data_IF_248225739210
#
_entry.id   IF_248225739210
#
_cell.length_a   1.000
_cell.length_b   1.000
_cell.length_c   1.000
_cell.angle_alpha   90.00
_cell.angle_beta   90.00
_cell.angle_gamma   90.00
#
_symmetry.space_group_name_H-M   'P 1'
#
loop_
_entity.id
_entity.type
_entity.pdbx_description
1 polymer ?
#
# COMPACT_ATOMS: atom_id res chain seq x y z
N UNK A 1 12.61 4.81 -28.58
CA UNK A 1 11.33 5.16 -27.94
C UNK A 1 11.01 5.10 -26.58
N UNK A 2 12.17 5.60 -25.41
CA UNK A 2 11.56 5.60 -24.55
C UNK A 2 10.51 5.83 -23.42
N UNK A 3 9.68 4.93 -22.37
CA UNK A 3 9.11 5.16 -21.28
C UNK A 3 9.52 6.55 -20.41
N UNK A 4 8.65 7.55 -20.64
CA UNK A 4 8.41 8.66 -20.05
C UNK A 4 8.52 8.37 -18.48
N UNK A 5 9.32 7.79 -17.46
CA UNK A 5 8.03 7.75 -16.24
C UNK A 5 8.37 8.50 -15.49
N UNK A 6 7.75 10.05 -16.00
CA UNK A 6 8.66 10.76 -15.12
C UNK A 6 7.40 11.73 -14.39
N UNK A 7 6.62 11.41 -13.77
CA UNK A 7 5.36 11.67 -12.60
C UNK A 7 5.60 10.78 -11.78
N UNK A 8 5.69 11.45 -10.58
CA UNK A 8 4.18 11.23 -9.18
C UNK A 8 4.96 12.20 -8.32
N UNK A 9 3.86 13.33 -7.77
CA UNK A 9 3.70 14.15 -6.61
C UNK A 9 3.48 15.36 -6.71
N UNK A 10 2.52 15.98 -6.29
CA UNK A 10 1.69 16.74 -6.38
C UNK A 10 2.56 18.36 -6.56
N UNK A 11 1.15 19.53 -7.44
CA UNK A 11 0.52 19.11 -8.27
C UNK A 11 0.85 20.19 -9.63
N UNK A 12 0.74 19.61 -10.53
CA UNK A 12 0.91 20.28 -11.87
C UNK A 12 -0.45 19.92 -13.22
N UNK A 13 -1.02 21.25 -14.04
CA UNK A 13 -2.17 20.62 -14.77
C UNK A 13 -1.24 20.56 -16.67
N UNK A 14 -1.75 20.19 -17.51
CA UNK A 14 -1.23 20.24 -18.47
C UNK A 14 -1.23 21.46 -19.36
N UNK A 15 -2.38 22.34 -19.31
CA UNK A 15 -2.64 23.69 -18.97
C UNK A 15 -1.52 24.39 -18.64
N UNK A 16 -0.88 24.47 -17.44
CA UNK A 16 0.37 25.28 -17.22
C UNK A 16 1.34 24.98 -17.54
N UNK A 17 2.14 23.52 -17.36
CA UNK A 17 3.21 23.18 -18.45
C UNK A 17 3.30 23.55 -20.06
N UNK A 18 2.38 23.52 -20.59
CA UNK A 18 1.90 23.51 -21.99
C UNK A 18 2.13 25.33 -22.38
N UNK A 19 1.83 26.21 -21.32
CA UNK A 19 1.88 27.56 -21.32
C UNK A 19 2.99 28.03 -20.97
N UNK A 20 3.79 27.47 -19.70
CA UNK A 20 5.35 27.43 -19.31
C UNK A 20 6.23 27.40 -20.65
N UNK A 21 5.95 26.40 -21.50
CA UNK A 21 7.29 25.82 -22.63
C UNK A 21 6.53 26.69 -23.84
N UNK A 22 5.43 27.37 -24.02
CA UNK A 22 5.30 28.24 -25.63
C UNK A 22 5.82 29.37 -25.30
N UNK A 23 5.41 30.47 -23.69
CA UNK A 23 6.60 31.50 -23.68
C UNK A 23 7.85 31.12 -23.46
N UNK A 24 8.78 30.51 -23.00
CA UNK A 24 10.03 29.96 -23.02
C UNK A 24 10.95 29.77 -24.19
N UNK A 25 10.13 28.56 -24.69
CA UNK A 25 10.61 28.70 -26.62
C UNK A 25 10.26 29.14 -27.60
N UNK A 26 8.94 29.91 -26.94
CA UNK A 26 8.19 30.97 -28.28
C UNK A 26 7.65 30.03 -29.66
N UNK A 27 7.16 29.02 -28.81
CA UNK A 27 6.32 28.02 -30.20
C UNK A 27 5.18 27.65 -29.57
N UNK A 28 4.39 27.27 -30.95
CA UNK A 28 2.90 27.12 -30.57
C UNK A 28 2.37 25.91 -30.45
N UNK A 29 3.15 24.87 -30.34
CA UNK A 29 2.96 23.49 -30.34
C UNK A 29 2.24 23.25 -29.32
N UNK A 30 0.93 22.20 -29.08
CA UNK A 30 0.36 22.15 -27.89
C UNK A 30 0.56 20.13 -27.74
N UNK A 31 0.61 19.70 -26.56
CA UNK A 31 0.34 18.12 -26.30
C UNK A 31 -0.42 17.46 -27.49
N UNK A 32 -0.11 16.33 -27.36
CA UNK A 32 -0.81 15.36 -28.40
C UNK A 32 -2.27 14.36 -27.92
N UNK A 33 -2.88 14.07 -28.28
CA UNK A 33 -3.90 12.89 -27.79
C UNK A 33 -3.33 11.79 -26.63
N UNK A 34 -2.28 11.82 -26.95
CA UNK A 34 -2.01 10.24 -26.10
C UNK A 34 -0.73 10.98 -24.68
N UNK A 35 -1.34 12.33 -24.53
CA UNK A 35 -0.25 12.78 -22.96
C UNK A 35 -1.20 12.72 -21.59
N UNK A 36 -0.26 12.38 -20.81
CA UNK A 36 -0.55 11.59 -19.04
C UNK A 36 0.27 12.64 -18.37
N UNK A 37 -0.42 13.07 -16.96
CA UNK A 37 0.17 13.64 -16.31
C UNK A 37 -0.50 12.72 -14.71
N UNK A 38 0.25 12.48 -13.91
CA UNK A 38 0.14 11.34 -12.70
C UNK A 38 1.15 11.86 -11.30
N UNK A 39 -0.11 12.22 -10.07
CA UNK A 39 1.01 13.04 -8.95
C UNK A 39 0.70 11.89 -7.50
N UNK A 40 1.75 10.81 -7.46
CA UNK A 40 1.90 10.24 -6.22
C UNK A 40 3.15 10.46 -5.11
N UNK A 41 3.22 11.05 -3.72
CA UNK A 41 4.19 10.97 -3.16
C UNK A 41 5.24 9.98 -2.89
N UNK A 42 4.89 8.93 -3.32
CA UNK A 42 5.43 7.46 -2.93
C UNK A 42 6.77 7.02 -2.95
N UNK A 43 7.16 7.83 -4.34
CA UNK A 43 8.79 7.80 -4.62
C UNK A 43 9.36 8.27 -3.18
N UNK A 44 9.32 9.05 -2.80
CA UNK A 44 10.06 9.66 -1.43
C UNK A 44 9.68 8.74 -0.03
N UNK A 45 8.60 8.22 0.07
CA UNK A 45 7.94 7.17 1.12
C UNK A 45 9.33 5.93 1.29
N UNK A 46 9.20 5.66 -0.61
CA UNK A 46 9.97 4.04 -0.56
C UNK A 46 11.35 4.72 -0.69
N UNK A 47 11.66 5.72 -0.83
CA UNK A 47 12.85 5.98 -0.27
C UNK A 47 13.40 6.05 1.36
N UNK A 48 12.90 6.32 1.64
CA UNK A 48 12.33 6.93 3.41
C UNK A 48 12.71 5.31 4.03
N UNK A 49 11.46 4.62 3.73
CA UNK A 49 11.52 3.15 3.50
C UNK A 49 12.60 1.96 3.37
N UNK A 50 13.33 2.65 2.19
CA UNK A 50 14.87 1.90 2.02
C UNK A 50 15.43 2.19 2.65
N UNK A 51 15.73 3.63 2.94
CA UNK A 51 16.60 3.98 4.55
C UNK A 51 16.57 3.27 5.80
N UNK A 52 15.43 3.42 6.02
CA UNK A 52 14.90 2.94 7.38
C UNK A 52 15.32 1.05 7.56
N UNK A 53 14.77 0.37 6.09
CA UNK A 53 15.53 -1.22 6.09
C UNK A 53 17.30 -1.23 5.91
N UNK A 54 17.34 -0.31 4.93
CA UNK A 54 18.44 -0.72 5.45
C UNK A 54 19.55 -0.10 6.39
N UNK A 55 19.18 0.20 7.39
CA UNK A 55 19.30 0.68 8.78
C UNK A 55 19.71 -0.38 9.70
N UNK A 56 18.09 -1.05 9.24
CA UNK A 56 17.71 -2.35 10.42
C UNK A 56 18.15 -3.72 10.13
N UNK A 57 18.78 -3.89 8.72
CA UNK A 57 19.54 -4.78 7.91
C UNK A 57 21.20 -4.72 8.37
N UNK A 58 21.49 -3.14 8.55
CA UNK A 58 23.04 -3.47 9.23
C UNK A 58 23.15 -2.89 10.88
N UNK A 59 22.07 -2.83 11.19
CA UNK A 59 21.97 -2.42 12.80
C UNK A 59 21.39 -3.26 13.37
N UNK A 60 21.72 -4.07 14.16
CA UNK A 60 21.05 -5.26 15.00
C UNK A 60 20.34 -4.94 16.29
N UNK A 61 20.73 -3.70 16.42
CA UNK A 61 20.20 -3.31 18.27
C UNK A 61 18.59 -2.86 18.16
N UNK A 62 18.07 -2.49 16.87
CA UNK A 62 16.74 -2.02 16.82
C UNK A 62 15.61 -3.27 17.70
N UNK A 63 16.55 -4.06 17.40
CA UNK A 63 15.14 -5.65 17.77
C UNK A 63 15.39 -5.49 19.42
N UNK A 64 16.08 -4.72 20.24
CA UNK A 64 16.20 -4.99 21.22
C UNK A 64 15.18 -3.64 21.87
N UNK A 65 14.79 -2.36 21.48
CA UNK A 65 13.90 -1.92 21.51
C UNK A 65 12.88 -2.11 21.06
N UNK A 66 12.63 -2.73 20.15
CA UNK A 66 11.29 -3.37 19.62
C UNK A 66 10.76 -4.65 20.40
N UNK A 67 11.64 -5.43 21.19
CA UNK A 67 11.04 -6.17 22.03
C UNK A 67 10.70 -6.41 23.01
N UNK A 68 11.40 -4.86 23.85
CA UNK A 68 11.13 -4.04 25.07
C UNK A 68 9.45 -3.25 25.08
N UNK A 69 9.33 -2.96 23.99
CA UNK A 69 8.41 -1.79 24.23
C UNK A 69 6.92 -2.80 23.22
N UNK A 70 7.68 -3.91 23.15
CA UNK A 70 6.41 -4.69 22.00
C UNK A 70 5.69 -5.92 23.30
N UNK A 71 6.67 -6.52 24.07
CA UNK A 71 6.48 -7.72 24.61
C UNK A 71 4.82 -7.63 25.56
N UNK A 72 4.73 -6.52 26.24
CA UNK A 72 3.18 -6.36 27.12
C UNK A 72 2.13 -6.32 25.84
N UNK A 73 2.31 -5.64 25.56
CA UNK A 73 1.08 -4.93 24.69
C UNK A 73 0.58 -5.70 23.55
N UNK A 74 2.24 -5.67 22.74
CA UNK A 74 1.46 -6.72 21.31
C UNK A 74 1.03 -8.12 21.64
N UNK A 75 1.29 -9.17 22.84
CA UNK A 75 0.70 -9.80 23.23
C UNK A 75 -0.94 -9.94 24.09
N UNK A 76 -0.71 -9.17 24.44
CA UNK A 76 -2.35 -8.85 25.07
C UNK A 76 -3.06 -8.13 23.97
N UNK A 77 -3.12 -7.41 23.20
CA UNK A 77 -3.33 -7.35 21.79
C UNK A 77 -3.57 -8.34 21.15
N UNK A 78 -2.66 -8.95 20.26
CA UNK A 78 -2.46 -10.24 19.69
C UNK A 78 -3.69 -11.20 20.22
N UNK A 79 -3.49 -11.95 21.25
CA UNK A 79 -4.74 -12.74 21.77
C UNK A 79 -6.19 -12.31 21.74
N UNK A 80 -6.34 -10.82 21.41
CA UNK A 80 -7.59 -10.30 21.76
C UNK A 80 -8.06 -9.64 19.83
N UNK A 81 -6.85 -9.74 19.32
CA UNK A 81 -6.62 -9.72 17.87
C UNK A 81 -7.71 -10.01 16.93
N UNK A 82 -7.62 -11.30 16.77
CA UNK A 82 -8.41 -12.08 15.95
C UNK A 82 -9.93 -12.09 16.43
N UNK A 83 -10.84 -11.96 17.64
CA UNK A 83 -12.06 -11.69 18.02
C UNK A 83 -12.02 -10.32 17.50
N UNK A 84 -11.27 -9.07 17.69
CA UNK A 84 -11.81 -7.38 17.94
C UNK A 84 -11.90 -7.50 16.25
N UNK A 85 -10.83 -7.91 15.58
CA UNK A 85 -10.72 -8.03 13.91
C UNK A 85 -11.94 -8.85 13.48
N UNK A 86 -11.97 -9.49 13.77
CA UNK A 86 -13.66 -10.28 13.23
C UNK A 86 -14.63 -9.52 13.33
N UNK A 87 -14.87 -8.85 14.79
CA UNK A 87 -16.34 -8.30 15.02
C UNK A 87 -16.21 -6.97 14.41
N UNK A 88 -15.01 -5.92 14.09
CA UNK A 88 -14.96 -5.20 12.84
C UNK A 88 -14.72 -5.48 11.62
N UNK A 89 -14.32 -6.43 11.16
CA UNK A 89 -14.19 -6.61 9.43
C UNK A 89 -15.88 -7.07 8.93
N UNK A 90 -16.87 -8.03 9.95
CA UNK A 90 -18.20 -8.32 9.82
C UNK A 90 -19.10 -7.04 9.80
N UNK A 91 -18.73 -6.34 10.43
CA UNK A 91 -19.33 -4.73 10.74
C UNK A 91 -18.77 -4.41 9.53
N UNK A 92 -18.15 -3.69 8.72
CA UNK A 92 -17.97 -3.03 7.88
C UNK A 92 -18.17 -4.10 6.62
N UNK A 93 -18.35 -5.16 6.56
CA UNK A 93 -18.70 -5.78 5.09
C UNK A 93 -20.36 -5.68 5.59
N UNK A 94 -21.26 -5.75 6.80
CA UNK A 94 -22.42 -5.32 6.95
C UNK A 94 -23.05 -3.71 6.14
N UNK A 95 -21.90 -2.78 6.68
CA UNK A 95 -21.92 -1.55 6.00
C UNK A 95 -21.90 -1.36 4.62
N UNK A 96 -20.95 -1.27 3.92
CA UNK A 96 -20.34 -2.01 2.52
C UNK A 96 -21.61 -2.52 1.99
N UNK A 97 -22.32 -3.33 2.34
CA UNK A 97 -23.32 -3.94 1.35
C UNK A 97 -24.88 -3.06 1.65
N UNK A 98 -24.66 -2.18 2.47
CA UNK A 98 -25.52 -1.26 2.10
C UNK A 98 -25.01 0.04 1.09
N UNK A 99 -23.81 0.68 1.64
CA UNK A 99 -23.44 1.57 0.89
C UNK A 99 -22.89 1.49 -0.66
N UNK A 100 -22.46 0.26 -1.13
CA UNK A 100 -22.86 0.48 -2.37
C UNK A 100 -23.59 -0.45 -3.08
N UNK A 101 -24.92 -0.31 -2.55
CA UNK A 101 -26.24 -0.43 -2.64
C UNK A 101 -26.57 0.82 -3.08
N UNK A 102 -26.72 1.86 -2.52
CA UNK A 102 -26.62 2.85 -2.70
C UNK A 102 -25.86 4.08 -3.55
N UNK A 103 -24.89 3.83 -3.53
CA UNK A 103 -23.46 4.17 -4.39
C UNK A 103 -23.46 3.95 -5.80
N UNK A 104 -23.18 2.47 -5.92
CA UNK A 104 -23.00 1.85 -7.37
C UNK A 104 -24.53 1.51 -7.40
N UNK A 105 -25.06 1.33 -9.33
CA UNK A 105 -26.00 0.90 -9.45
C UNK A 105 -25.99 -0.63 -9.29
N UNK A 106 -26.93 -1.42 -8.66
CA UNK A 106 -26.93 -3.04 -8.41
C UNK A 106 -26.86 -3.49 -9.87
N UNK A 107 -25.57 -3.67 -9.88
CA UNK A 107 -25.18 -4.87 -10.89
C UNK A 107 -25.01 -6.35 -10.29
N UNK A 108 -25.26 -7.08 -10.67
CA UNK A 108 -25.96 -8.51 -9.62
C UNK A 108 -24.54 -9.26 -9.29
N UNK A 109 -23.04 -8.83 -9.70
CA UNK A 109 -22.06 -8.98 -9.17
C UNK A 109 -21.69 -8.67 -7.91
N UNK A 110 -22.34 -7.40 -7.47
CA UNK A 110 -21.45 -6.59 -6.02
C UNK A 110 -22.02 -7.33 -4.47
N UNK A 111 -23.06 -7.78 -4.60
CA UNK A 111 -23.88 -8.74 -3.74
C UNK A 111 -22.77 -9.99 -3.46
N UNK A 112 -22.25 -10.65 -4.53
CA UNK A 112 -21.48 -11.67 -4.63
C UNK A 112 -19.98 -11.61 -4.00
N UNK A 113 -19.82 -10.11 -4.60
CA UNK A 113 -17.81 -10.11 -4.22
C UNK A 113 -17.69 -9.73 -2.43
N UNK A 114 -18.91 -9.25 -2.17
CA UNK A 114 -18.86 -9.28 -0.37
C UNK A 114 -19.53 -10.22 0.52
N UNK A 115 -20.70 -11.61 -0.37
CA UNK A 115 -20.20 -12.73 0.23
C UNK A 115 -18.53 -13.74 -0.19
N UNK A 116 -18.32 -13.31 -1.31
CA UNK A 116 -17.21 -14.17 -1.60
C UNK A 116 -15.80 -13.47 -0.28
N UNK A 117 -15.77 -12.51 -0.13
CA UNK A 117 -14.81 -11.73 0.98
C UNK A 117 -15.42 -12.59 2.22
N UNK A 118 -16.58 -12.39 2.25
CA UNK A 118 -17.05 -12.96 3.76
C UNK A 118 -16.49 -13.86 3.86
N UNK A 119 -16.74 -15.04 2.49
CA UNK A 119 -16.42 -16.80 2.88
C UNK A 119 -14.60 -16.44 3.32
N UNK A 120 -14.39 -15.70 2.50
CA UNK A 120 -12.52 -15.79 2.00
C UNK A 120 -11.73 -15.17 3.59
N UNK A 121 -12.80 -14.40 4.66
CA UNK A 121 -12.18 -13.53 5.57
C UNK A 121 -11.68 -14.66 6.95
N UNK A 122 -12.53 -15.79 6.88
CA UNK A 122 -12.55 -16.67 7.97
C UNK A 122 -11.16 -17.80 7.54
N UNK A 123 -11.00 -17.85 6.67
CA UNK A 123 -9.53 -18.58 6.06
C UNK A 123 -8.41 -17.37 6.42
N UNK A 124 -8.78 -16.38 6.18
CA UNK A 124 -7.61 -15.43 6.05
C UNK A 124 -7.52 -14.58 7.80
N UNK A 125 -8.15 -14.91 8.84
CA UNK A 125 -8.44 -14.79 10.19
C UNK A 125 -7.87 -16.39 11.04
N UNK A 126 -7.96 -17.51 10.11
CA UNK A 126 -7.45 -18.30 10.66
C UNK A 126 -5.69 -18.82 10.50
N UNK A 127 -5.44 -17.78 9.11
CA UNK A 127 -3.95 -17.55 8.70
C UNK A 127 -3.41 -16.64 9.38
N UNK A 128 -2.46 -17.83 10.22
CA UNK A 128 -1.21 -17.22 11.25
C UNK A 128 -0.22 -16.30 9.97
N UNK A 129 -0.28 -16.43 8.96
CA UNK A 129 1.05 -16.50 7.84
C UNK A 129 1.61 -15.39 7.60
N UNK A 130 1.27 -14.02 8.19
CA UNK A 130 1.93 -12.72 8.31
C UNK A 130 3.22 -12.95 9.12
N UNK A 131 2.95 -13.71 10.19
CA UNK A 131 4.45 -13.90 11.29
C UNK A 131 5.56 -14.96 10.44
N UNK A 132 5.13 -15.74 9.76
CA UNK A 132 6.04 -16.44 9.26
C UNK A 132 6.61 -16.33 7.74
N UNK A 133 5.90 -15.65 6.56
CA UNK A 133 6.51 -14.94 5.43
C UNK A 133 7.51 -14.60 5.40
N UNK A 134 8.39 -14.06 5.85
CA UNK A 134 9.76 -13.77 5.85
C UNK A 134 10.58 -15.34 5.80
N UNK A 135 10.28 -15.83 6.85
CA UNK A 135 11.39 -17.03 7.27
C UNK A 135 10.82 -17.91 5.56
N UNK A 136 9.61 -18.08 5.34
CA UNK A 136 8.67 -18.85 3.86
C UNK A 136 9.24 -18.99 3.02
N UNK A 137 9.95 -17.16 2.57
CA UNK A 137 10.45 -16.64 1.43
C UNK A 137 12.12 -16.76 1.42
N UNK A 138 12.64 -16.92 2.69
CA UNK A 138 14.14 -16.79 3.01
C UNK A 138 14.10 -15.66 3.22
N UNK A 139 13.52 -14.46 3.55
CA UNK A 139 13.59 -13.36 3.66
C UNK A 139 14.03 -13.08 4.90
N UNK A 140 15.28 -12.02 5.05
CA UNK A 140 15.51 -10.97 6.45
C UNK A 140 14.68 -10.51 6.80
N UNK A 141 14.13 -10.03 8.17
CA UNK A 141 13.29 -9.50 8.49
C UNK A 141 14.22 -7.86 9.07
N UNK A 142 12.95 -7.24 8.98
CA UNK A 142 13.53 -5.44 8.80
C UNK A 142 12.67 -4.86 9.65
N UNK A 143 13.18 -3.71 10.66
CA UNK A 143 12.38 -3.15 11.14
C UNK A 143 10.86 -2.49 10.20
N UNK A 144 9.35 -2.80 10.60
CA UNK A 144 8.90 -1.99 9.80
C UNK A 144 8.09 -1.68 10.70
N UNK A 145 7.25 -0.14 9.94
CA UNK A 145 6.61 0.72 10.86
C UNK A 145 5.10 -0.14 11.47
N UNK A 146 4.67 -0.74 10.52
CA UNK A 146 3.22 -1.31 10.88
C UNK A 146 1.70 -0.63 10.89
N UNK A 147 2.08 0.75 10.85
CA UNK A 147 1.08 1.59 10.22
C UNK A 147 1.23 2.77 9.68
N UNK A 148 1.88 2.53 8.55
CA UNK A 148 1.94 3.56 7.39
C UNK A 148 1.13 4.27 6.59
N UNK A 149 0.75 5.08 6.44
CA UNK A 149 -0.36 5.54 5.37
C UNK A 149 -0.37 6.93 5.96
N UNK A 150 -1.09 8.04 4.97
CA UNK A 150 -0.79 9.35 4.66
C UNK A 150 -0.89 10.53 5.82
N UNK A 151 -1.78 9.87 6.66
CA UNK A 151 -1.79 10.73 8.22
C UNK A 151 -0.59 10.56 9.25
N UNK A 152 0.07 9.23 8.74
CA UNK A 152 1.48 9.26 9.60
C UNK A 152 2.59 9.72 9.26
N UNK A 153 2.72 10.49 7.97
CA UNK A 153 3.18 11.17 7.30
C UNK A 153 3.47 12.58 7.37
N UNK A 154 4.36 13.09 7.98
CA UNK A 154 4.35 14.76 7.86
C UNK A 154 4.89 15.69 6.60
N UNK A 155 4.52 16.47 5.99
CA UNK A 155 4.86 17.30 5.10
C UNK A 155 5.62 18.36 5.31
N UNK A 156 6.09 18.77 4.22
CA UNK A 156 6.02 20.46 4.27
C UNK A 156 6.38 20.79 2.50
N UNK A 157 5.70 21.96 2.50
CA UNK A 157 5.84 23.07 1.30
C UNK A 157 7.38 23.23 1.20
N UNK A 158 7.86 22.96 0.12
CA UNK A 158 9.34 23.49 0.29
C UNK A 158 9.09 24.34 -1.44
N UNK A 159 10.02 25.43 -1.83
CA UNK A 159 9.99 25.94 -2.65
C UNK A 159 10.99 25.52 -3.86
N UNK A 160 11.09 25.46 -4.99
CA UNK A 160 12.32 24.93 -5.80
C UNK A 160 13.06 26.05 -6.58
N UNK A 161 13.75 26.14 -7.20
CA UNK A 161 15.10 27.38 -7.79
C UNK A 161 13.86 28.34 -8.35
N UNK A 162 12.73 28.24 -9.00
CA UNK A 162 11.37 28.87 -9.95
C UNK A 162 10.66 29.59 -9.18
N UNK A 163 10.75 28.88 -7.83
CA UNK A 163 9.18 29.25 -7.12
C UNK A 163 8.30 28.54 -6.70
N UNK A 164 7.93 27.48 -7.83
CA UNK A 164 7.12 26.24 -7.28
C UNK A 164 7.51 25.68 -6.28
N UNK A 165 6.09 25.34 -5.17
CA UNK A 165 6.13 24.36 -4.26
C UNK A 165 6.11 22.80 -4.27
N UNK A 166 6.62 22.41 -3.89
CA UNK A 166 6.66 20.71 -3.65
C UNK A 166 6.58 20.32 -1.80
N UNK A 167 6.09 19.10 -2.16
CA UNK A 167 6.22 18.17 -0.88
C UNK A 167 7.37 17.75 -0.45
N UNK A 168 7.92 18.03 0.51
CA UNK A 168 9.22 17.27 1.18
C UNK A 168 8.50 16.38 2.13
N UNK A 169 8.82 15.65 2.68
CA UNK A 169 8.22 14.64 4.09
C UNK A 169 9.51 15.04 4.90
N UNK A 170 8.67 15.43 6.22
CA UNK A 170 9.70 16.18 7.54
C UNK A 170 9.95 14.71 8.16
N UNK A 171 9.33 13.63 8.51
CA UNK A 171 9.17 12.78 9.49
C UNK A 171 8.06 11.36 9.05
N UNK A 172 8.61 10.61 9.65
CA UNK A 172 7.27 9.34 10.11
C UNK A 172 7.09 9.44 11.04
N UNK A 173 5.52 9.10 11.56
CA UNK A 173 4.47 9.52 13.25
C UNK A 173 4.69 8.89 13.18
N UNK A 174 3.91 7.82 14.70
CA UNK A 174 3.26 7.25 15.12
C UNK A 174 3.85 5.91 14.96
N UNK A 175 5.00 5.49 15.54
CA UNK A 175 5.40 4.13 15.82
C UNK A 175 5.04 3.53 16.72
N UNK A 176 3.79 3.38 16.83
CA UNK A 176 3.04 2.54 17.88
C UNK A 176 3.17 0.91 17.50
N UNK A 177 3.44 0.90 16.35
CA UNK A 177 2.73 -0.83 15.91
C UNK A 177 4.27 -1.16 15.35
N UNK A 178 5.14 -0.66 15.49
CA UNK A 178 6.47 -0.90 15.17
C UNK A 178 7.06 -2.57 15.66
N UNK A 179 7.92 -2.69 14.37
CA UNK A 179 7.88 -4.29 14.38
C UNK A 179 9.00 -4.89 13.70
N UNK A 180 9.51 -6.13 14.36
CA UNK A 180 10.40 -7.31 12.89
C UNK A 180 9.22 -7.54 12.02
N UNK A 181 9.30 -7.30 11.01
CA UNK A 181 8.17 -7.27 10.29
C UNK A 181 8.85 -7.85 8.57
N UNK A 182 7.82 -7.83 7.59
CA UNK A 182 8.62 -7.89 6.31
C UNK A 182 8.58 -6.40 5.41
N UNK A 183 9.71 -6.01 4.86
CA UNK A 183 9.52 -4.94 3.58
C UNK A 183 8.16 -4.55 3.18
N UNK A 184 7.39 -5.62 2.71
CA UNK A 184 6.24 -5.35 2.00
C UNK A 184 4.93 -5.41 2.83
N UNK A 185 5.33 -5.11 4.48
CA UNK A 185 3.91 -4.97 5.03
C UNK A 185 3.45 -3.29 5.02
N UNK A 186 4.87 -2.38 5.21
CA UNK A 186 4.49 -1.11 5.08
C UNK A 186 4.16 -0.76 3.83
N UNK A 187 4.16 -1.67 2.80
CA UNK A 187 3.89 -1.02 0.80
C UNK A 187 2.49 -1.47 1.09
N UNK A 188 1.87 -2.42 1.43
CA UNK A 188 0.24 -2.88 1.39
C UNK A 188 -0.40 -2.06 2.53
N UNK A 189 0.17 -1.77 3.74
CA UNK A 189 -0.91 -0.70 4.38
C UNK A 189 -0.63 0.70 3.64
N UNK A 190 0.63 1.54 3.40
CA UNK A 190 0.69 2.76 2.40
C UNK A 190 0.00 2.75 1.12
N UNK A 191 0.53 1.69 0.10
CA UNK A 191 -0.47 1.76 -1.33
C UNK A 191 -2.17 1.48 -1.09
N UNK A 192 -2.25 0.33 -0.21
CA UNK A 192 -3.84 0.49 -0.04
C UNK A 192 -4.96 1.40 0.46
N UNK A 193 -4.06 1.89 1.54
CA UNK A 193 -5.23 3.10 2.13
C UNK A 193 -4.66 4.70 1.45
N UNK A 194 -3.58 4.64 0.81
CA UNK A 194 -2.98 6.38 0.63
C UNK A 194 -3.14 6.48 -1.01
N UNK A 195 -3.03 5.39 -1.70
CA UNK A 195 -3.13 5.15 -3.21
C UNK A 195 -4.15 5.18 -4.11
N UNK A 196 -4.50 5.76 -5.15
CA UNK A 196 -5.06 5.99 -6.01
C UNK A 196 -5.64 4.31 -6.46
N UNK A 197 -6.52 3.45 -6.29
CA UNK A 197 -6.64 1.89 -6.76
C UNK A 197 -6.04 1.89 -8.26
N UNK A 198 -6.24 2.16 -9.47
CA UNK A 198 -5.67 2.71 -10.95
C UNK A 198 -4.37 2.57 -10.64
N UNK A 199 -3.79 3.60 -10.05
CA UNK A 199 -2.45 3.82 -9.66
C UNK A 199 -1.62 2.76 -9.03
N UNK A 200 -1.67 2.58 -8.21
CA UNK A 200 -1.39 0.99 -7.50
C UNK A 200 -1.70 -0.06 -8.33
N UNK A 201 -2.50 -0.44 -8.94
CA UNK A 201 -2.53 -1.56 -9.72
C UNK A 201 -1.52 -1.87 -10.95
N UNK A 202 -1.44 -0.17 -11.34
CA UNK A 202 -0.43 0.07 -12.68
C UNK A 202 0.62 -0.11 -12.93
N UNK A 203 1.38 0.67 -11.34
CA UNK A 203 2.46 1.18 -11.26
C UNK A 203 3.13 0.20 -10.12
N UNK A 204 2.74 -1.23 -9.45
CA UNK A 204 2.70 -1.85 -8.25
C UNK A 204 4.68 -2.42 -8.70
N UNK A 205 4.56 -2.89 -9.87
CA UNK A 205 5.77 -3.90 -10.51
C UNK A 205 6.64 -2.48 -10.25
N UNK A 206 6.54 -1.72 -10.97
CA UNK A 206 7.40 -0.48 -11.04
C UNK A 206 7.96 -0.03 -9.54
N UNK A 207 7.09 0.11 -8.76
CA UNK A 207 7.24 0.86 -6.98
C UNK A 207 7.86 -0.08 -6.49
N UNK A 208 7.89 -1.39 -6.30
CA UNK A 208 8.49 -2.71 -6.01
C UNK A 208 9.47 -2.69 -6.47
N UNK A 209 9.80 -2.44 -8.17
CA UNK A 209 11.26 -2.55 -8.19
C UNK A 209 12.11 -0.93 -8.00
N UNK A 210 11.72 -0.36 -8.19
CA UNK A 210 12.34 1.34 -7.45
C UNK A 210 12.50 1.28 -5.74
N UNK A 211 11.62 0.87 -5.16
CA UNK A 211 12.30 0.38 -3.68
C UNK A 211 13.36 -0.19 -3.85
N UNK A 212 13.43 -1.58 -4.81
CA UNK A 212 14.62 -2.45 -4.79
C UNK A 212 15.82 -1.59 -4.99
N UNK A 213 15.83 -0.95 -6.49
CA UNK A 213 17.34 0.14 -6.78
C UNK A 213 17.29 1.14 -5.36
N UNK A 214 15.97 1.43 -4.72
CA UNK A 214 16.35 2.40 -3.36
C UNK A 214 17.00 1.79 -2.67
N UNK A 215 16.92 0.49 -2.41
CA UNK A 215 17.39 0.27 -1.06
C UNK A 215 18.73 -0.47 -1.41
N UNK A 216 19.16 -0.76 -2.54
CA UNK A 216 20.66 -1.20 -3.07
C UNK A 216 21.35 0.21 -2.28
N UNK A 217 21.27 0.66 -2.73
CA UNK A 217 21.68 2.05 -3.16
C UNK A 217 21.90 2.83 -1.43
N UNK A 218 20.96 2.20 -0.88
CA UNK A 218 21.40 2.56 1.07
C UNK A 218 21.86 2.06 1.46
N UNK A 219 22.09 0.26 1.23
CA UNK A 219 23.19 -0.36 1.97
C UNK A 219 24.72 -0.25 1.44
N UNK A 220 25.33 0.26 -0.04
CA UNK A 220 26.15 0.25 -0.58
C UNK A 220 26.53 1.94 -0.14
N UNK A 221 25.89 2.67 0.63
CA UNK A 221 26.34 4.02 1.47
C UNK A 221 26.68 3.29 2.81
N UNK A 222 26.31 2.21 2.57
CA UNK A 222 26.84 1.58 4.29
C UNK A 222 27.61 0.41 3.89
N UNK A 223 28.62 0.42 2.73
CA UNK A 223 29.33 -0.73 2.80
C UNK A 223 28.73 -1.93 2.46
N UNK A 224 27.21 -2.23 2.26
CA UNK A 224 27.04 -3.71 1.86
C UNK A 224 26.27 -3.44 0.37
N UNK A 225 27.31 -4.49 -0.22
CA UNK A 225 27.16 -4.41 -1.73
C UNK A 225 25.80 -5.45 -2.26
N UNK A 226 24.99 -5.72 -1.54
CA UNK A 226 23.70 -6.92 -2.01
C UNK A 226 22.76 -7.07 -1.20
N UNK A 227 21.61 -7.30 -1.59
CA UNK A 227 20.41 -7.43 -0.75
C UNK A 227 19.99 -8.57 -0.66
N UNK A 228 19.68 -9.32 0.76
CA UNK A 228 18.80 -10.40 1.21
C UNK A 228 18.07 -10.95 0.60
N UNK A 229 17.29 -10.01 -0.54
CA UNK A 229 15.79 -10.82 -1.99
C UNK A 229 15.93 -10.13 -2.49
N UNK A 230 15.45 -10.86 -3.42
CA UNK A 230 14.91 -10.24 -5.41
C UNK A 230 13.90 -9.47 -4.95
N UNK A 231 13.46 -8.94 -6.03
CA UNK A 231 12.05 -8.12 -6.70
C UNK A 231 10.74 -9.04 -5.96
N UNK A 232 11.18 -10.55 -6.95
CA UNK A 232 10.36 -11.61 -6.54
C UNK A 232 10.04 -12.03 -5.59
N UNK A 233 10.64 -11.54 -4.72
CA UNK A 233 10.74 -12.17 -3.37
C UNK A 233 9.47 -10.91 -2.63
N UNK A 234 9.85 -10.51 -2.78
CA UNK A 234 9.02 -8.90 -2.77
C UNK A 234 7.75 -8.83 -2.75
N UNK A 235 7.43 -9.16 -4.26
CA UNK A 235 6.17 -8.78 -4.93
C UNK A 235 5.26 -10.09 -4.29
N UNK A 236 6.07 -10.89 -4.16
CA UNK A 236 5.27 -12.41 -3.80
C UNK A 236 4.81 -11.73 -2.33
N UNK A 237 5.89 -11.33 -1.31
CA UNK A 237 5.37 -11.10 0.14
C UNK A 237 4.40 -10.12 0.05
N UNK A 238 4.43 -9.22 -0.91
CA UNK A 238 3.23 -8.14 -0.98
C UNK A 238 2.37 -8.82 -1.41
N UNK A 239 2.11 -9.99 -2.28
CA UNK A 239 0.67 -10.73 -2.20
C UNK A 239 0.38 -11.27 -1.32
N UNK A 240 1.27 -11.92 -0.38
CA UNK A 240 1.04 -12.95 0.82
C UNK A 240 -0.01 -12.17 2.01
N UNK A 241 0.56 -10.39 1.95
CA UNK A 241 0.48 -9.44 2.88
C UNK A 241 -0.77 -8.72 2.77
N UNK A 242 -1.63 -9.00 1.52
CA UNK A 242 -2.12 -7.83 0.79
C UNK A 242 -3.43 -8.57 1.85
N UNK A 243 -3.83 -9.63 2.39
CA UNK A 243 -5.10 -10.38 2.74
C UNK A 243 -5.22 -9.33 4.66
N UNK A 244 -3.72 -9.66 4.73
CA UNK A 244 -3.44 -9.67 6.63
C UNK A 244 -3.96 -7.71 5.85
N UNK A 245 -3.42 -7.00 5.58
CA UNK A 245 -3.34 -5.65 5.72
C UNK A 245 -5.18 -5.43 5.11
N UNK A 246 -5.34 -5.74 4.36
CA UNK A 246 -7.40 -5.64 4.21
C UNK A 246 -7.81 -5.91 5.65
N UNK A 247 -7.55 -7.07 6.35
CA UNK A 247 -8.35 -6.66 7.27
C UNK A 247 -8.28 -5.51 8.38
N UNK A 248 -7.09 -5.03 8.52
CA UNK A 248 -6.60 -3.69 9.20
C UNK A 248 -7.13 -2.41 8.38
N UNK A 249 -6.88 -2.38 6.98
CA UNK A 249 -7.59 -1.27 6.09
C UNK A 249 -8.95 -1.38 5.68
N UNK A 250 -9.40 -2.12 5.66
CA UNK A 250 -11.24 -2.15 5.33
C UNK A 250 -11.70 -1.43 6.43
N UNK A 251 -11.81 -1.72 7.79
CA UNK A 251 -12.72 -1.15 8.48
C UNK A 251 -12.37 0.29 8.95
N UNK A 252 -10.73 0.76 8.82
CA UNK A 252 -10.58 1.76 8.70
C UNK A 252 -10.62 2.84 7.72
N UNK A 253 -10.66 2.42 6.33
CA UNK A 253 -11.57 3.46 5.35
C UNK A 253 -12.69 3.48 5.14
N UNK A 254 -13.64 2.47 5.59
CA UNK A 254 -15.10 2.44 6.18
C UNK A 254 -15.23 3.24 7.15
N UNK A 255 -14.61 3.66 7.85
CA UNK A 255 -15.29 4.27 9.31
C UNK A 255 -14.68 5.66 9.10
N UNK A 256 -13.98 5.98 8.22
CA UNK A 256 -13.41 7.27 7.83
C UNK A 256 -14.46 7.41 6.45
N UNK A 257 -15.33 6.83 5.99
CA UNK A 257 -16.14 7.42 5.24
C UNK A 257 -17.23 8.58 5.68
N UNK A 258 -17.75 8.09 7.25
CA UNK A 258 -18.84 8.86 8.17
C UNK A 258 -17.89 10.03 8.56
N UNK A 259 -16.91 10.07 8.83
CA UNK A 259 -15.69 11.38 9.34
C UNK A 259 -15.35 12.20 7.94
N UNK A 260 -16.12 13.36 8.52
CA UNK A 260 -16.52 14.89 7.22
C UNK A 260 -17.27 15.50 7.69
N UNK A 261 -18.69 15.29 7.92
CA UNK A 261 -19.96 16.24 8.01
C UNK A 261 -20.14 17.32 8.47
N UNK A 262 -19.05 17.86 9.28
CA UNK A 262 -19.08 19.16 9.62
C UNK A 262 -18.30 20.19 9.13
N UNK A 263 -17.76 20.45 8.29
CA UNK A 263 -16.89 21.54 7.57
C UNK A 263 -17.23 21.73 6.55
N UNK A 264 -17.78 20.62 5.71
CA UNK A 264 -17.77 20.45 3.92
C UNK A 264 -18.98 20.88 3.40
N UNK A 265 -18.70 21.30 2.17
CA UNK A 265 -20.51 20.91 1.67
C UNK A 265 -20.88 19.61 1.45
N UNK A 266 -22.36 19.10 1.05
CA UNK A 266 -22.58 18.28 1.31
C UNK A 266 -22.61 17.05 -0.34
N UNK A 267 -22.04 17.63 -1.00
CA UNK A 267 -21.52 17.33 -2.63
C UNK A 267 -20.05 16.91 -2.25
N UNK A 268 -19.13 17.84 -1.67
CA UNK A 268 -17.80 17.14 -1.26
C UNK A 268 -17.71 16.12 -0.45
N UNK A 269 -19.02 15.71 0.66
CA UNK A 269 -18.99 14.85 1.10
C UNK A 269 -19.22 13.93 0.59
N UNK A 270 -20.23 13.71 0.14
CA UNK A 270 -20.90 12.73 -1.01
C UNK A 270 -19.63 11.93 -2.00
N UNK A 271 -18.94 13.07 -2.86
CA UNK A 271 -17.74 12.17 -3.50
C UNK A 271 -16.57 12.08 -2.41
N UNK A 272 -15.89 12.38 -1.50
CA UNK A 272 -14.94 11.53 -0.90
C UNK A 272 -16.07 10.76 -0.54
N UNK A 273 -16.95 10.01 0.11
CA UNK A 273 -17.87 8.91 0.06
C UNK A 273 -17.58 7.76 -0.78
N UNK A 274 -17.88 8.20 -2.24
CA UNK A 274 -17.60 7.85 -3.48
C UNK A 274 -16.10 7.27 -3.84
N UNK A 275 -14.80 8.37 -3.73
CA UNK A 275 -13.58 7.84 -3.55
C UNK A 275 -13.23 6.50 -2.63
N UNK A 276 -13.94 7.05 -1.46
CA UNK A 276 -13.65 5.64 -0.27
C UNK A 276 -14.28 4.55 -0.72
N UNK A 277 -15.33 4.23 -1.07
CA UNK A 277 -15.90 3.15 -1.60
C UNK A 277 -15.97 2.52 -2.45
N UNK A 278 -15.39 3.06 -3.72
CA UNK A 278 -14.37 2.96 -4.93
C UNK A 278 -13.36 1.86 -4.27
N UNK A 279 -12.39 2.81 -3.18
CA UNK A 279 -10.91 1.85 -2.82
C UNK A 279 -11.39 0.75 -2.49
N UNK A 280 -12.59 0.95 -1.55
CA UNK A 280 -13.01 -0.53 -0.26
C UNK A 280 -13.16 -1.82 -1.52
N UNK A 281 -13.98 -1.30 -2.52
CA UNK A 281 -14.11 -2.34 -3.09
C UNK A 281 -13.43 -2.55 -4.05
N UNK A 282 -12.19 -1.67 -4.58
CA UNK A 282 -10.93 -2.55 -5.51
C UNK A 282 -9.97 -2.97 -4.51
N UNK A 283 -10.02 -2.88 -3.06
CA UNK A 283 -9.02 -3.56 -2.23
C UNK A 283 -9.49 -5.44 -1.86
N UNK A 284 -11.22 -5.05 -2.13
CA UNK A 284 -11.62 -6.40 -2.13
C UNK A 284 -11.18 -7.37 -3.01
N UNK A 285 -11.45 -6.47 -4.39
CA UNK A 285 -11.50 -7.27 -5.56
C UNK A 285 -9.88 -7.94 -5.62
N UNK A 286 -8.66 -7.05 -5.26
CA UNK A 286 -7.42 -7.44 -5.50
C UNK A 286 -6.89 -8.46 -4.43
N UNK A 287 -7.98 -8.58 -3.23
CA UNK A 287 -7.09 -9.71 -1.85
C UNK A 287 -7.96 -10.93 -3.07
N UNK A 288 -9.06 -10.74 -3.51
CA UNK A 288 -9.55 -11.97 -3.91
C UNK A 288 -8.80 -12.73 -5.09
N UNK A 289 -8.30 -11.58 -5.91
CA UNK A 289 -7.86 -12.13 -6.95
C UNK A 289 -5.91 -12.18 -6.71
N UNK A 290 -5.67 -11.94 -5.30
CA UNK A 290 -4.20 -12.80 -4.65
C UNK A 290 -4.73 -13.93 -4.34
N UNK A 291 -5.50 -14.11 -3.77
CA UNK A 291 -6.18 -15.01 -2.71
C UNK A 291 -6.52 -16.29 -4.06
N UNK A 292 -7.08 -16.57 -5.09
CA UNK A 292 -7.20 -17.31 -6.09
C UNK A 292 -5.44 -17.75 -6.61
N UNK A 293 -4.76 -16.36 -6.92
CA UNK A 293 -3.42 -16.48 -7.38
C UNK A 293 -2.55 -17.71 -6.27
N UNK A 294 -2.69 -17.49 -5.22
CA UNK A 294 -2.07 -18.18 -4.17
C UNK A 294 -2.49 -19.80 -4.19
N UNK A 295 -3.64 -19.77 -4.05
CA UNK A 295 -4.44 -21.30 -4.22
C UNK A 295 -3.96 -21.79 -5.41
N UNK A 296 -3.94 -21.19 -6.67
CA UNK A 296 -3.33 -21.53 -8.05
C UNK A 296 -1.84 -22.37 -7.91
N UNK A 297 -1.17 -21.51 -7.12
CA UNK A 297 0.18 -22.16 -7.44
C UNK A 297 0.39 -23.17 -6.30
N UNK A 298 -0.43 -22.87 -4.62
CA UNK A 298 -0.02 -24.21 -4.05
C UNK A 298 -0.50 -25.70 -4.99
N UNK A 299 -1.80 -25.30 -6.00
CA UNK A 299 -2.46 -26.57 -6.18
C UNK A 299 -1.22 -26.84 -7.23
N UNK A 300 -0.87 -26.32 -8.10
CA UNK A 300 0.60 -26.43 -8.91
C UNK A 300 1.63 -27.30 -8.51
N UNK A 301 1.86 -27.05 -6.84
CA UNK A 301 3.04 -27.10 -6.14
C UNK A 301 3.18 -28.63 -5.51
N UNK A 302 1.50 -28.95 -5.71
CA UNK A 302 1.22 -30.29 -5.22
C UNK A 302 1.01 -31.20 -6.31
N UNK A 303 0.92 -30.62 -7.11
CA UNK A 303 0.85 -32.06 -8.50
C UNK A 303 2.73 -31.96 -9.45
N UNK A 304 3.86 -31.95 -9.14
CA UNK A 304 5.47 -31.97 -9.56
C UNK A 304 5.34 -33.13 -10.74
N UNK A 305 5.33 -34.50 -9.70
CA UNK A 305 6.01 -35.61 -10.40
C UNK A 305 4.45 -36.61 -10.26
N UNK A 306 3.70 -36.80 -11.77
CA UNK A 306 3.13 -37.63 -12.05
C UNK A 306 2.61 -37.47 -13.38
N UNK A 307 3.73 -37.19 -14.29
CA UNK A 307 3.78 -37.45 -15.31
C UNK A 307 4.68 -38.15 -16.03
N UNK A 308 4.83 -39.02 -16.41
CA UNK A 308 5.79 -40.21 -17.31
C UNK A 308 6.88 -40.31 -16.75
N UNK A 309 7.03 -41.70 -16.11
CA UNK A 309 7.83 -42.52 -17.03
C UNK A 309 6.80 -44.10 -16.74
#
# INVERSE_FOLDING_TARGET
MGKDLSIFGTTITASFLQRKLRTTFNTRCTFGPQFSIQQIGCKQVFEQLANLHAYSLTNWTWHIGADKMLRSTFLEVQQAFPLITRHRIYRTIASLQQDFGNFFLVHNGEASLLDELAAAVEDQLASHNGQLVHQQLGMVSVLTHGDLWTNNILWRKVPDSDGETFDEIIALIDWQNAHAGNVAEDFVRLLGSSVDPEVRRGELDHLLEYYHECLLAKLRERNVHGIPYTVEQIKHAYERFFGQGLLIMLPSLSGHADEGNGLLGEEHVQERQRCILHRCRCLIEDFLTYKRKLEEKQNTAVYPDNILL
#
